data_IF_500670233062
#
_entry.id   IF_500670233062
#
_cell.length_a   1.000
_cell.length_b   1.000
_cell.length_c   1.000
_cell.angle_alpha   90.00
_cell.angle_beta   90.00
_cell.angle_gamma   90.00
#
_symmetry.space_group_name_H-M   'P 1'
#
loop_
_entity.id
_entity.type
_entity.pdbx_description
1 polymer ?
#
# COMPACT_ATOMS: atom_id res chain seq x y z
N UNK A 1 -8.64 -13.27 10.82
CA UNK A 1 -7.13 -13.98 10.85
C UNK A 1 -7.10 -13.88 9.20
N UNK A 2 -7.16 -15.09 9.01
CA UNK A 2 -6.79 -15.33 7.18
C UNK A 2 -6.95 -14.45 6.44
N UNK A 3 -8.25 -13.76 6.64
CA UNK A 3 -8.62 -12.87 5.08
C UNK A 3 -7.81 -12.11 5.56
N UNK A 4 -7.20 -11.21 6.72
CA UNK A 4 -6.37 -10.01 6.66
C UNK A 4 -5.11 -10.77 6.21
N UNK A 5 -4.49 -11.79 6.65
CA UNK A 5 -3.37 -12.27 5.99
C UNK A 5 -3.07 -12.36 5.01
N UNK A 6 -4.35 -13.20 4.08
CA UNK A 6 -4.09 -13.02 2.32
C UNK A 6 -4.34 -11.75 1.94
N UNK A 7 -4.54 -10.93 1.91
CA UNK A 7 -4.86 -9.10 1.96
C UNK A 7 -3.58 -8.32 2.26
N UNK A 8 -2.77 -8.39 3.08
CA UNK A 8 -1.42 -8.29 3.23
C UNK A 8 -0.58 -9.02 1.93
N UNK A 9 -0.30 -10.19 2.20
CA UNK A 9 0.22 -10.80 0.97
C UNK A 9 0.13 -10.36 -0.26
N UNK A 10 -1.02 -10.36 -0.32
CA UNK A 10 -1.37 -9.60 -2.11
C UNK A 10 -0.51 -8.17 -2.12
N UNK A 11 -1.14 -7.37 -1.08
CA UNK A 11 -0.77 -6.29 -1.30
C UNK A 11 0.87 -6.13 -0.97
N UNK A 12 1.78 -6.80 -0.96
CA UNK A 12 3.21 -7.24 -0.23
C UNK A 12 3.37 -7.38 -1.94
N UNK A 13 3.26 -8.35 -2.31
CA UNK A 13 3.02 -9.15 -4.13
C UNK A 13 2.77 -7.83 -4.97
N UNK A 14 2.06 -6.78 -4.46
CA UNK A 14 2.07 -5.89 -5.59
C UNK A 14 2.84 -4.48 -5.56
N UNK A 15 3.62 -4.43 -4.12
CA UNK A 15 4.50 -3.24 -3.74
C UNK A 15 5.63 -3.80 -4.91
N UNK A 16 5.84 -5.09 -4.31
CA UNK A 16 7.32 -6.08 -5.00
C UNK A 16 6.95 -5.84 -6.33
N UNK A 17 6.12 -6.18 -7.01
CA UNK A 17 6.46 -6.04 -8.35
C UNK A 17 6.08 -4.70 -8.85
N UNK A 18 5.38 -3.50 -8.31
CA UNK A 18 5.15 -2.17 -9.09
C UNK A 18 6.09 -1.36 -8.14
N UNK A 19 7.38 -1.54 -7.26
CA UNK A 19 8.08 -0.98 -6.63
C UNK A 19 9.35 -0.89 -6.97
N UNK A 20 9.82 -2.78 -6.41
CA UNK A 20 10.76 -3.00 -6.30
C UNK A 20 11.34 -3.69 -7.74
N UNK A 21 10.25 -4.32 -8.60
CA UNK A 21 10.82 -4.53 -10.30
C UNK A 21 10.82 -3.01 -11.03
N UNK A 22 10.35 -2.25 -10.84
CA UNK A 22 10.36 -0.73 -11.63
C UNK A 22 11.55 -0.10 -11.41
N UNK A 23 11.80 -0.42 -10.12
CA UNK A 23 13.23 0.14 -9.74
C UNK A 23 14.40 -0.40 -9.89
N UNK A 24 14.68 -1.51 -10.37
CA UNK A 24 15.21 -2.21 -10.83
C UNK A 24 15.63 -2.73 -12.46
N UNK A 25 14.21 -2.24 -12.64
CA UNK A 25 14.11 -1.72 -14.30
C UNK A 25 14.77 -0.31 -14.49
N UNK A 26 14.41 0.53 -13.51
CA UNK A 26 15.47 2.04 -13.18
C UNK A 26 16.89 2.04 -13.44
N UNK A 27 17.60 0.97 -12.03
CA UNK A 27 18.61 1.17 -12.41
C UNK A 27 19.65 0.42 -13.45
N UNK A 28 18.67 -0.37 -14.37
CA UNK A 28 19.19 -1.74 -15.54
C UNK A 28 18.80 -0.20 -16.59
N UNK A 29 18.34 0.24 -16.11
CA UNK A 29 18.01 1.25 -17.66
C UNK A 29 19.09 2.73 -17.40
N UNK A 30 20.00 2.78 -16.76
CA UNK A 30 21.04 3.53 -16.30
C UNK A 30 20.85 5.02 -15.87
N UNK A 31 19.66 5.08 -15.06
CA UNK A 31 18.85 5.99 -13.86
C UNK A 31 18.49 6.59 -15.82
N UNK A 32 18.00 6.54 -16.68
CA UNK A 32 17.67 7.32 -17.76
C UNK A 32 16.31 6.10 -18.15
N UNK A 33 15.22 7.53 -18.55
CA UNK A 33 13.97 7.31 -18.68
C UNK A 33 13.60 6.78 -19.90
N UNK A 34 13.48 6.15 -20.58
CA UNK A 34 12.96 5.81 -22.06
C UNK A 34 11.41 5.56 -22.44
N UNK A 35 10.94 6.06 -21.27
CA UNK A 35 9.66 5.50 -21.28
C UNK A 35 9.15 6.91 -21.71
N UNK A 36 7.65 7.80 -22.13
CA UNK A 36 7.41 8.85 -21.82
C UNK A 36 7.16 9.43 -20.49
N UNK A 37 7.19 11.15 -20.40
CA UNK A 37 7.38 11.53 -18.88
C UNK A 37 6.46 11.10 -17.91
N UNK A 38 5.19 10.99 -19.03
CA UNK A 38 3.83 10.47 -18.06
C UNK A 38 3.80 9.32 -17.46
N UNK A 39 4.34 8.14 -18.16
CA UNK A 39 4.71 6.71 -17.74
C UNK A 39 5.48 6.78 -16.47
N UNK A 40 6.78 7.49 -16.42
CA UNK A 40 7.72 8.01 -15.22
C UNK A 40 6.69 8.27 -14.21
N UNK A 41 5.37 9.58 -14.38
CA UNK A 41 4.80 9.70 -13.22
C UNK A 41 3.75 9.03 -12.36
N UNK A 42 2.99 8.14 -13.87
CA UNK A 42 1.96 7.13 -12.90
C UNK A 42 2.89 6.24 -12.32
N UNK A 43 3.98 5.47 -12.31
CA UNK A 43 4.93 4.96 -12.13
C UNK A 43 5.60 5.66 -10.50
N UNK A 44 5.62 6.73 -10.57
CA UNK A 44 6.56 6.82 -8.97
C UNK A 44 5.14 6.80 -8.26
N UNK A 45 3.69 7.44 -8.83
CA UNK A 45 2.54 7.71 -8.18
C UNK A 45 2.19 6.17 -7.74
N UNK A 46 2.43 5.50 -8.72
CA UNK A 46 1.76 3.57 -8.24
C UNK A 46 2.64 3.61 -7.14
N UNK A 47 3.91 3.16 -7.46
CA UNK A 47 4.95 2.50 -6.55
C UNK A 47 4.77 3.33 -4.92
N UNK A 48 4.35 4.39 -4.95
CA UNK A 48 4.22 5.45 -3.50
C UNK A 48 2.49 5.08 -2.86
N UNK A 49 1.62 4.77 -3.95
CA UNK A 49 0.49 3.76 -3.57
C UNK A 49 0.74 2.50 -2.61
N UNK A 50 1.48 1.74 -3.59
CA UNK A 50 1.68 0.43 -2.98
C UNK A 50 1.96 0.12 -1.57
N UNK A 51 3.34 1.14 -1.10
CA UNK A 51 3.87 1.07 -0.28
C UNK A 51 2.96 1.70 1.00
N UNK A 52 2.38 2.89 0.46
CA UNK A 52 1.34 3.12 1.48
C UNK A 52 0.49 2.27 2.09
N UNK A 53 -0.21 1.65 0.92
CA UNK A 53 -1.60 0.47 1.49
C UNK A 53 -0.81 -0.55 2.20
N UNK A 54 0.46 -1.43 2.32
CA UNK A 54 1.24 -2.48 2.62
C UNK A 54 1.23 -1.47 4.29
N UNK A 55 1.56 -0.97 4.48
CA UNK A 55 2.12 0.21 5.69
C UNK A 55 0.25 0.14 6.41
N UNK A 56 -0.36 0.62 5.69
CA UNK A 56 -1.69 0.54 6.77
C UNK A 56 -2.21 -0.75 7.00
N UNK A 57 -2.16 -1.66 6.05
CA UNK A 57 -2.93 -3.05 6.15
C UNK A 57 -1.90 -3.49 7.43
N UNK A 58 -0.62 -3.63 7.58
CA UNK A 58 0.01 -3.82 8.41
C UNK A 58 -0.69 -3.14 9.74
N UNK A 59 -0.93 -1.81 9.96
CA UNK A 59 -1.74 -1.34 10.62
C UNK A 59 -2.35 -1.89 11.75
N UNK A 60 -3.20 -2.29 10.21
CA UNK A 60 -5.04 -2.95 10.75
C UNK A 60 -4.92 -4.10 11.12
N UNK A 61 -4.03 -4.98 10.60
CA UNK A 61 -3.50 -6.73 11.26
C UNK A 61 -3.11 -5.68 12.90
N UNK A 62 -2.22 -4.88 13.17
CA UNK A 62 -1.50 -5.11 14.71
C UNK A 62 -2.99 -4.87 15.41
N UNK A 63 -3.99 -3.66 15.09
CA UNK A 63 -5.01 -3.65 16.20
C UNK A 63 -5.77 -4.89 15.84
N UNK A 64 -6.18 -5.60 14.66
CA UNK A 64 -6.82 -6.57 15.18
C UNK A 64 -6.20 -7.72 16.11
N UNK A 65 -4.90 -7.60 16.15
CA UNK A 65 -4.09 -8.80 17.25
C UNK A 65 -4.16 -7.88 18.39
N UNK A 66 -3.61 -6.56 18.54
CA UNK A 66 -3.56 -5.85 20.25
C UNK A 66 -5.50 -6.22 20.43
N UNK A 67 -6.35 -6.06 19.49
CA UNK A 67 -8.14 -6.30 20.13
C UNK A 67 -8.11 -7.75 21.03
N UNK A 68 -7.75 -8.36 19.82
CA UNK A 68 -8.05 -10.58 20.43
C UNK A 68 -7.12 -10.15 21.65
N UNK A 69 -5.84 -9.99 21.75
CA UNK A 69 -5.41 -9.85 23.20
C UNK A 69 -6.14 -9.34 24.25
N UNK A 70 -6.61 -8.25 23.95
CA UNK A 70 -7.08 -7.33 25.31
C UNK A 70 -8.54 -7.38 25.58
N UNK A 71 -9.60 -7.63 24.53
CA UNK A 71 -10.53 -7.70 24.58
C UNK A 71 -11.54 -8.75 23.69
N UNK A 72 -10.95 -10.28 24.39
CA UNK A 72 -11.09 -11.55 23.73
C UNK A 72 -12.83 -11.60 23.44
N UNK A 73 -13.46 -10.89 24.01
CA UNK A 73 -15.11 -11.27 24.02
C UNK A 73 -16.01 -10.21 23.43
N UNK A 74 -15.36 -8.60 23.12
CA UNK A 74 -16.42 -8.03 22.34
C UNK A 74 -16.22 -8.26 21.03
N UNK A 75 -17.76 -8.22 20.26
CA UNK A 75 -17.82 -8.15 18.71
C UNK A 75 -16.95 -7.00 18.39
N UNK A 76 -15.32 -7.35 18.05
CA UNK A 76 -14.99 -5.94 17.24
C UNK A 76 -15.22 -5.78 16.01
N UNK A 77 -15.19 -4.50 15.29
CA UNK A 77 -15.02 -4.19 14.04
C UNK A 77 -14.97 -5.43 12.97
N UNK A 78 -15.86 -5.62 12.34
CA UNK A 78 -15.90 -6.84 11.14
C UNK A 78 -14.34 -6.53 10.35
N UNK A 79 -13.60 -7.49 10.45
CA UNK A 79 -11.88 -7.20 9.96
C UNK A 79 -12.54 -6.79 8.09
N UNK A 80 -13.27 -6.92 7.60
CA UNK A 80 -13.87 -5.84 6.40
C UNK A 80 -13.84 -4.71 6.52
N UNK A 81 -14.56 -4.08 7.30
CA UNK A 81 -14.47 -2.65 7.13
C UNK A 81 -13.18 -2.13 7.88
N UNK A 82 -12.69 -2.52 8.56
CA UNK A 82 -10.65 -2.50 9.15
C UNK A 82 -10.11 -2.70 7.59
N UNK A 83 -10.86 -3.39 6.82
CA UNK A 83 -9.77 -3.15 5.22
C UNK A 83 -10.24 -2.46 4.45
N UNK A 84 -11.85 -1.89 4.60
CA UNK A 84 -12.02 -0.97 4.18
C UNK A 84 -11.66 0.46 4.18
N UNK A 85 -11.65 1.03 5.73
CA UNK A 85 -11.04 1.69 6.44
C UNK A 85 -9.21 1.66 5.94
N UNK A 86 -8.85 0.77 6.10
CA UNK A 86 -7.04 0.65 5.47
C UNK A 86 -7.16 1.35 3.85
N UNK A 87 -7.92 0.69 3.04
CA UNK A 87 -8.04 1.37 1.69
C UNK A 87 -8.20 2.50 1.51
N UNK A 88 -9.22 3.28 2.53
CA UNK A 88 -9.67 4.90 1.89
C UNK A 88 -8.97 5.51 2.82
N UNK A 89 -8.14 5.23 4.18
CA UNK A 89 -6.89 5.73 4.90
C UNK A 89 -6.08 5.89 4.06
N UNK A 90 -5.70 5.19 3.49
CA UNK A 90 -4.21 5.27 2.05
C UNK A 90 -4.69 6.43 1.01
N UNK A 91 -5.75 6.23 0.66
CA UNK A 91 -6.22 7.02 -0.29
C UNK A 91 -5.83 8.73 0.20
N UNK A 92 -5.58 9.11 1.54
CA UNK A 92 -5.41 10.16 2.34
C UNK A 92 -3.97 11.24 2.16
N UNK A 93 -3.49 10.40 2.54
CA UNK A 93 -2.18 10.16 1.85
C UNK A 93 -1.38 10.46 0.31
N UNK A 94 -2.38 9.94 -0.14
CA UNK A 94 -1.99 9.60 -1.89
C UNK A 94 -2.22 10.76 -2.07
N UNK A 95 -3.34 11.66 -1.68
CA UNK A 95 -3.92 13.26 -2.23
C UNK A 95 -2.11 14.21 -2.38
N UNK A 96 -2.11 14.17 -0.97
CA UNK A 96 -0.78 15.08 -1.39
C UNK A 96 0.54 14.89 -2.12
N UNK A 97 0.75 13.68 -2.34
CA UNK A 97 1.56 13.46 -3.44
C UNK A 97 1.22 13.60 -5.16
N UNK A 98 -0.08 13.12 -4.72
CA UNK A 98 -0.14 13.52 -6.26
C UNK A 98 -0.38 15.04 -6.82
N UNK A 99 -0.52 15.96 -5.78
CA UNK A 99 0.40 17.44 -5.90
C UNK A 99 1.54 17.95 -5.76
N UNK A 100 2.21 17.14 -5.60
CA UNK A 100 4.17 17.39 -5.27
C UNK A 100 4.71 17.14 -6.85
N UNK A 101 3.95 16.20 -7.71
CA UNK A 101 4.43 15.71 -9.14
C UNK A 101 3.90 16.04 -10.02
N UNK A 102 1.99 16.92 -10.29
CA UNK A 102 1.68 18.00 -11.01
C UNK A 102 2.51 18.97 -11.08
N UNK A 103 3.51 19.40 -10.27
CA UNK A 103 4.02 20.91 -10.91
C UNK A 103 5.26 20.84 -10.89
#
# INVERSE_FOLDING_TARGET
>A
MTILTFNITLADLFVTFFTILGQLIWEVLDMRWYLSNVACKVYKVASTYAITSSNYMLVAMAIDRHEAIVRPLNPFISAKNLVLAAWAVSLLPSLPNLFIFVR
#
